data_IF_284788220780
#
_entry.id   IF_284788220780
#
_cell.length_a   1.000
_cell.length_b   1.000
_cell.length_c   1.000
_cell.angle_alpha   90.00
_cell.angle_beta   90.00
_cell.angle_gamma   90.00
#
_symmetry.space_group_name_H-M   'P 1'
#
loop_
_entity.id
_entity.type
_entity.pdbx_description
1 polymer ?
#
# COMPACT_ATOMS: atom_id res chain seq x y z
N UNK A 1 -24.10 -16.68 -20.99
CA UNK A 1 -24.94 -15.55 -20.89
C UNK A 1 -25.91 -15.74 -19.84
N UNK A 2 -26.66 -14.57 -19.63
CA UNK A 2 -27.48 -14.95 -18.36
C UNK A 2 -28.83 -14.68 -18.44
N UNK A 3 -29.44 -14.59 -19.91
CA UNK A 3 -31.01 -14.90 -20.08
C UNK A 3 -31.21 -15.80 -20.93
N UNK A 4 -29.95 -15.88 -21.97
CA UNK A 4 -30.31 -16.68 -23.21
C UNK A 4 -29.63 -18.01 -22.95
N UNK A 5 -28.70 -17.89 -21.90
CA UNK A 5 -27.64 -19.18 -22.01
C UNK A 5 -28.32 -20.19 -20.87
N UNK A 6 -27.98 -21.21 -21.66
CA UNK A 6 -28.41 -22.89 -20.94
C UNK A 6 -28.56 -22.71 -19.82
N UNK A 7 -28.50 -23.22 -18.30
CA UNK A 7 -27.92 -23.80 -17.18
C UNK A 7 -26.79 -24.42 -16.99
N UNK A 8 -26.76 -25.62 -18.31
CA UNK A 8 -25.40 -26.09 -17.84
C UNK A 8 -23.95 -25.13 -18.26
N UNK A 9 -24.50 -24.22 -19.66
CA UNK A 9 -23.18 -23.30 -19.87
C UNK A 9 -23.22 -22.06 -18.83
N UNK A 10 -23.90 -21.72 -17.58
CA UNK A 10 -23.54 -21.15 -16.30
C UNK A 10 -23.25 -21.89 -15.42
N UNK A 11 -23.23 -22.81 -15.28
CA UNK A 11 -22.73 -23.68 -14.51
C UNK A 11 -21.32 -23.63 -14.48
N UNK A 12 -21.27 -24.19 -15.36
CA UNK A 12 -19.44 -24.38 -16.36
C UNK A 12 -18.73 -22.77 -16.51
N UNK A 13 -19.23 -22.04 -16.13
CA UNK A 13 -18.32 -20.84 -17.06
C UNK A 13 -18.19 -19.71 -15.33
N UNK A 14 -16.80 -18.87 -15.41
CA UNK A 14 -16.58 -18.40 -14.34
C UNK A 14 -17.11 -16.94 -14.52
N UNK A 15 -17.79 -16.61 -15.38
CA UNK A 15 -18.10 -15.44 -15.29
C UNK A 15 -19.82 -15.47 -16.33
N UNK A 16 -20.55 -14.84 -15.37
CA UNK A 16 -21.95 -15.02 -16.42
C UNK A 16 -22.63 -13.47 -16.42
N UNK A 17 -22.81 -13.28 -17.98
CA UNK A 17 -23.26 -11.24 -18.01
C UNK A 17 -24.90 -11.37 -17.75
N UNK A 18 -25.16 -10.88 -16.65
CA UNK A 18 -26.49 -10.75 -16.10
C UNK A 18 -27.74 -10.08 -17.22
N UNK A 19 -26.82 -9.18 -17.83
CA UNK A 19 -27.72 -8.54 -19.00
C UNK A 19 -27.35 -8.99 -20.43
N UNK A 20 -27.06 -9.42 -20.60
CA UNK A 20 -26.51 -10.42 -21.66
C UNK A 20 -25.87 -9.15 -22.51
N UNK A 21 -25.39 -8.52 -22.44
CA UNK A 21 -24.49 -7.02 -23.45
C UNK A 21 -23.11 -7.62 -23.26
N UNK A 22 -22.64 -7.66 -24.59
CA UNK A 22 -21.24 -8.07 -24.72
C UNK A 22 -20.05 -6.36 -23.93
N UNK A 23 -20.92 -5.23 -23.98
CA UNK A 23 -20.73 -4.25 -23.06
C UNK A 23 -19.84 -4.61 -22.13
N UNK A 24 -20.67 -5.39 -21.28
CA UNK A 24 -20.19 -5.50 -19.93
C UNK A 24 -19.21 -6.50 -19.25
N UNK A 25 -18.25 -7.31 -20.86
CA UNK A 25 -17.16 -7.51 -21.02
C UNK A 25 -15.82 -6.67 -20.96
N UNK A 26 -16.59 -5.45 -21.66
CA UNK A 26 -15.75 -4.63 -21.86
C UNK A 26 -14.96 -4.05 -20.30
N UNK A 27 -16.39 -3.59 -19.70
CA UNK A 27 -16.23 -3.39 -18.46
C UNK A 27 -15.45 -4.12 -17.19
N UNK A 28 -16.17 -5.80 -17.55
CA UNK A 28 -14.92 -6.34 -16.72
C UNK A 28 -13.49 -6.43 -16.59
N UNK A 29 -13.46 -6.35 -18.15
CA UNK A 29 -11.85 -6.18 -18.45
C UNK A 29 -11.11 -5.06 -17.67
N UNK A 30 -11.97 -4.11 -17.99
CA UNK A 30 -11.54 -2.31 -17.64
C UNK A 30 -11.43 -2.67 -15.94
N UNK A 31 -12.45 -3.33 -15.37
CA UNK A 31 -12.34 -3.45 -13.55
C UNK A 31 -10.75 -4.27 -13.46
N UNK A 32 -10.92 -5.77 -14.00
CA UNK A 32 -9.59 -6.39 -13.54
C UNK A 32 -8.49 -5.62 -13.77
N UNK A 33 -8.36 -4.93 -14.56
CA UNK A 33 -7.16 -4.31 -14.80
C UNK A 33 -7.01 -3.13 -13.70
N UNK A 34 -7.93 -2.70 -13.73
CA UNK A 34 -7.96 -1.76 -12.64
C UNK A 34 -7.46 -2.48 -10.68
N UNK A 35 -8.40 -2.95 -10.34
CA UNK A 35 -8.04 -4.15 -9.30
C UNK A 35 -6.32 -4.70 -9.42
N UNK A 36 -6.24 -4.94 -10.22
CA UNK A 36 -4.66 -5.56 -10.68
C UNK A 36 -3.85 -4.38 -10.65
N UNK A 37 -4.37 -3.09 -11.11
CA UNK A 37 -3.15 -1.85 -10.82
C UNK A 37 -2.98 -1.96 -9.26
N UNK A 38 -4.36 -1.66 -8.69
CA UNK A 38 -4.52 -1.80 -7.48
C UNK A 38 -3.57 -2.24 -6.17
N UNK A 39 -3.87 -3.52 -6.57
CA UNK A 39 -2.93 -4.44 -6.07
C UNK A 39 -1.50 -4.58 -6.07
N UNK A 40 -1.10 -4.24 -7.33
CA UNK A 40 0.16 -3.30 -7.72
C UNK A 40 0.81 -2.38 -6.67
N UNK A 41 -0.17 -1.24 -6.73
CA UNK A 41 0.06 -0.09 -5.91
C UNK A 41 0.00 -0.07 -4.08
N UNK A 42 -0.60 -1.37 -3.74
CA UNK A 42 -1.20 -1.91 -2.27
C UNK A 42 0.15 -2.86 -2.24
N UNK A 43 0.61 -3.42 -2.42
CA UNK A 43 1.65 -4.14 -2.79
C UNK A 43 3.06 -3.58 -2.35
N UNK A 44 3.51 -2.72 -3.01
CA UNK A 44 4.62 -1.21 -3.12
C UNK A 44 4.28 -0.76 -1.73
N UNK A 45 3.24 -0.34 -1.01
CA UNK A 45 2.99 0.43 -0.20
C UNK A 45 3.44 -0.75 0.79
N UNK A 46 2.45 -1.43 1.43
CA UNK A 46 3.19 -2.84 2.36
C UNK A 46 4.67 -2.58 2.74
N UNK A 47 4.63 -3.17 1.31
CA UNK A 47 6.37 -3.81 1.08
C UNK A 47 7.72 -2.93 1.78
N UNK A 48 7.26 -1.24 1.32
CA UNK A 48 8.02 -0.26 1.61
C UNK A 48 8.42 -0.02 3.19
N UNK A 49 6.72 -0.51 3.55
CA UNK A 49 6.71 0.11 5.27
C UNK A 49 7.34 -1.21 6.05
N UNK A 50 7.20 -2.89 5.80
CA UNK A 50 7.97 -3.54 6.34
C UNK A 50 9.13 -3.32 6.22
N UNK A 51 9.96 -3.46 4.98
CA UNK A 51 10.88 -3.23 4.74
C UNK A 51 11.70 -2.18 5.61
N UNK A 52 11.27 -1.04 5.97
CA UNK A 52 11.26 0.05 6.62
C UNK A 52 11.38 -0.27 8.02
N UNK A 53 10.19 -0.86 8.34
CA UNK A 53 10.60 -1.19 9.96
C UNK A 53 11.90 -2.09 10.01
N UNK A 54 11.74 -2.92 9.65
CA UNK A 54 12.91 -4.30 9.77
C UNK A 54 14.08 -3.48 9.54
N UNK A 55 14.28 -2.07 8.75
CA UNK A 55 15.83 -1.66 8.69
C UNK A 55 15.80 -0.90 9.74
N UNK A 56 14.69 -0.06 10.33
CA UNK A 56 15.13 0.66 11.66
C UNK A 56 15.25 -0.23 12.91
N UNK A 57 14.66 -1.34 12.90
CA UNK A 57 14.77 -2.62 14.62
C UNK A 57 16.60 -3.17 14.05
N UNK A 58 16.97 -3.83 12.79
CA UNK A 58 17.97 -4.02 12.29
C UNK A 58 19.38 -3.35 12.66
N UNK A 59 18.85 -1.73 12.06
CA UNK A 59 19.94 -0.88 12.41
C UNK A 59 20.22 -0.77 13.94
N UNK A 60 18.91 -0.49 14.64
CA UNK A 60 18.86 0.00 16.06
C UNK A 60 19.67 -1.38 17.08
N UNK A 61 19.28 -2.82 16.42
CA UNK A 61 20.18 -3.62 17.67
C UNK A 61 21.48 -4.03 17.12
N UNK A 62 22.18 -3.87 15.67
CA UNK A 62 23.44 -3.24 15.08
C UNK A 62 24.14 -2.37 16.02
N UNK A 63 23.45 -1.29 16.15
CA UNK A 63 24.33 -0.38 17.08
C UNK A 63 24.35 -0.35 18.55
N UNK A 64 23.59 -1.67 19.31
CA UNK A 64 23.66 -1.76 20.53
C UNK A 64 22.62 -0.93 21.35
N UNK A 65 21.62 -0.49 20.50
CA UNK A 65 20.87 0.37 21.09
C UNK A 65 19.10 -0.45 21.50
N UNK A 66 18.51 -0.05 22.45
CA UNK A 66 17.45 -0.70 23.04
C UNK A 66 16.32 -0.62 21.30
N UNK A 67 15.91 -1.67 22.11
CA UNK A 67 14.17 -2.06 20.73
C UNK A 67 13.55 -0.97 20.70
N UNK A 68 13.44 -0.39 19.58
CA UNK A 68 12.68 0.96 18.97
C UNK A 68 11.54 0.59 18.81
N UNK A 69 10.45 -0.52 18.68
CA UNK A 69 9.53 -1.02 18.63
C UNK A 69 9.32 -2.28 19.34
N UNK A 70 8.24 -2.35 20.01
CA UNK A 70 7.85 -3.49 20.93
C UNK A 70 7.08 -4.11 19.70
N UNK A 71 6.72 -5.51 20.15
CA UNK A 71 5.97 -6.66 19.14
C UNK A 71 4.23 -6.20 18.88
N UNK A 72 4.02 -5.61 20.15
CA UNK A 72 3.02 -4.94 20.39
C UNK A 72 2.74 -3.60 19.32
N UNK A 73 3.73 -2.83 18.84
CA UNK A 73 3.69 -1.97 18.46
C UNK A 73 3.59 -2.38 16.64
N UNK A 74 4.22 -2.63 16.41
CA UNK A 74 4.33 -3.93 15.22
C UNK A 74 2.61 -4.79 14.94
N UNK A 75 2.72 -5.17 15.41
CA UNK A 75 1.10 -5.94 15.43
C UNK A 75 0.53 -4.87 15.04
N UNK A 76 0.13 -3.40 15.95
CA UNK A 76 -0.77 -2.37 15.81
C UNK A 76 -0.62 -1.66 14.41
N UNK A 77 0.63 -1.59 13.69
CA UNK A 77 1.70 -1.34 12.70
C UNK A 77 0.76 -1.94 11.70
N UNK A 78 1.11 -3.08 11.47
CA UNK A 78 0.59 -3.74 10.35
C UNK A 78 -0.93 -4.03 10.02
N UNK A 79 -1.77 -3.91 11.27
CA UNK A 79 -2.81 -4.03 11.49
C UNK A 79 -3.94 -2.95 10.80
N UNK A 80 -3.49 -2.29 11.89
CA UNK A 80 -4.31 -1.19 12.22
C UNK A 80 -4.20 0.01 11.12
N UNK A 81 -2.48 0.53 10.96
CA UNK A 81 -2.19 1.54 10.66
C UNK A 81 -2.12 1.61 9.28
N UNK A 82 -1.12 -0.04 8.52
CA UNK A 82 -1.34 -0.42 7.45
C UNK A 82 -2.46 -0.57 6.84
N UNK A 83 -3.67 -1.40 7.49
CA UNK A 83 -4.71 -2.38 6.97
C UNK A 83 -5.49 -1.37 6.13
N UNK A 84 -5.68 0.00 7.09
CA UNK A 84 -6.78 0.49 6.52
C UNK A 84 -6.40 1.67 5.26
N UNK A 85 -5.24 1.87 5.39
CA UNK A 85 -4.83 2.63 3.87
C UNK A 85 -4.47 1.60 2.70
N UNK A 86 -4.05 0.74 3.48
CA UNK A 86 -3.98 -0.69 1.86
C UNK A 86 -5.67 -0.78 1.37
N UNK A 87 -6.46 -1.05 2.22
CA UNK A 87 -7.59 -1.61 1.94
C UNK A 87 -8.68 -0.20 1.28
N UNK A 88 -8.00 0.59 1.15
CA UNK A 88 -8.26 2.08 1.03
C UNK A 88 -7.50 2.43 -0.40
N UNK A 89 -6.61 2.41 -0.73
CA UNK A 89 -5.60 1.92 -2.08
C UNK A 89 -6.06 0.59 -3.08
N UNK A 90 -6.71 -0.53 -2.56
CA UNK A 90 -7.18 -1.54 -3.28
C UNK A 90 -8.36 -0.97 -4.14
N UNK A 91 -9.17 -0.12 -3.48
CA UNK A 91 -10.38 0.08 -3.62
C UNK A 91 -10.31 1.58 -4.69
N UNK A 92 -8.72 2.11 -4.75
CA UNK A 92 -8.86 3.26 -5.70
C UNK A 92 -9.58 2.56 -7.32
N UNK A 93 -10.11 3.78 -7.83
CA UNK A 93 -11.12 3.91 -9.22
C UNK A 93 -9.83 3.36 -10.50
N UNK A 94 -10.37 2.72 -10.82
CA UNK A 94 -9.60 2.40 -12.19
C UNK A 94 -8.95 3.86 -13.00
N UNK A 95 -7.67 3.84 -13.76
CA UNK A 95 -6.60 5.18 -14.25
C UNK A 95 -7.64 5.17 -15.76
N UNK A 96 -7.72 6.36 -15.92
CA UNK A 96 -8.56 6.63 -17.02
C UNK A 96 -7.99 6.02 -18.46
N UNK A 97 -7.03 5.58 -18.73
CA UNK A 97 -6.04 5.08 -19.94
C UNK A 97 -5.65 3.61 -19.43
N UNK A 98 -6.51 3.10 -18.45
CA UNK A 98 -6.56 1.90 -18.35
C UNK A 98 -6.41 0.69 -19.57
N UNK A 99 -7.79 1.25 -20.64
CA UNK A 99 -8.05 0.99 -21.62
C UNK A 99 -6.91 0.94 -22.47
N UNK A 100 -6.28 2.08 -23.04
CA UNK A 100 -5.41 2.21 -23.88
C UNK A 100 -4.16 1.57 -24.18
N UNK A 101 -3.46 0.91 -22.63
CA UNK A 101 -2.47 0.19 -22.79
C UNK A 101 -2.81 -1.41 -23.17
N UNK A 102 -1.87 -1.61 -23.67
CA UNK A 102 -1.77 -3.26 -23.86
C UNK A 102 -2.09 -4.05 -23.08
N UNK A 103 -2.63 -5.58 -23.60
CA UNK A 103 -2.63 -6.14 -22.61
C UNK A 103 -1.63 -6.85 -21.75
N UNK A 104 -1.09 -7.35 -20.48
CA UNK A 104 -0.09 -7.53 -19.88
C UNK A 104 0.23 -8.52 -20.41
N UNK A 105 1.76 -8.96 -20.43
CA UNK A 105 2.26 -10.21 -20.51
C UNK A 105 1.87 -10.98 -19.44
N UNK A 106 1.77 -12.34 -19.58
CA UNK A 106 1.57 -13.43 -18.73
C UNK A 106 2.85 -13.65 -17.62
N UNK A 107 3.74 -13.63 -18.07
CA UNK A 107 4.83 -13.99 -17.59
C UNK A 107 5.83 -12.93 -16.97
N UNK A 108 5.05 -11.67 -16.85
CA UNK A 108 5.57 -10.56 -16.22
C UNK A 108 5.59 -10.60 -14.53
N UNK A 109 6.51 -9.97 -13.96
CA UNK A 109 6.20 -10.11 -12.45
C UNK A 109 5.45 -8.98 -11.78
N UNK A 110 4.92 -9.25 -10.90
CA UNK A 110 3.82 -7.93 -10.49
C UNK A 110 4.73 -7.00 -9.94
N UNK A 111 5.91 -7.18 -9.62
CA UNK A 111 6.97 -6.38 -8.79
C UNK A 111 8.28 -6.37 -9.71
N UNK A 112 8.50 -4.74 -10.62
CA UNK A 112 9.64 -4.83 -11.23
C UNK A 112 10.48 -4.47 -10.47
N UNK A 113 11.58 -4.29 -11.26
CA UNK A 113 13.22 -3.54 -10.54
C UNK A 113 12.54 -2.02 -10.44
N UNK A 114 11.73 -0.81 -11.13
CA UNK A 114 11.48 0.41 -10.95
C UNK A 114 10.65 0.23 -9.70
N UNK A 115 9.79 -0.79 -9.55
CA UNK A 115 8.99 -0.98 -7.98
C UNK A 115 10.38 -1.36 -7.02
N UNK A 116 11.03 -1.82 -7.14
CA UNK A 116 12.02 -2.71 -6.08
C UNK A 116 12.67 -1.45 -5.37
N UNK A 117 12.94 -0.99 -6.35
CA UNK A 117 14.40 0.30 -6.08
C UNK A 117 13.36 1.42 -5.80
N UNK A 118 12.23 1.68 -5.87
CA UNK A 118 10.96 2.44 -4.92
C UNK A 118 11.10 2.11 -3.73
N UNK A 119 10.79 0.57 -3.14
CA UNK A 119 10.61 0.65 -1.84
C UNK A 119 11.97 0.53 -1.07
N UNK A 120 13.21 0.26 -1.92
CA UNK A 120 14.17 0.38 -0.49
C UNK A 120 14.60 1.83 -1.05
N UNK A 121 14.57 2.53 -1.37
CA UNK A 121 15.08 3.80 -1.36
C UNK A 121 13.81 4.55 -0.53
N UNK A 122 12.47 4.22 -0.72
CA UNK A 122 11.64 5.11 0.49
C UNK A 122 12.34 4.44 1.45
N UNK A 123 11.97 3.00 1.51
CA UNK A 123 12.51 2.06 2.82
C UNK A 123 13.66 2.45 4.02
N UNK A 124 14.65 3.15 3.05
CA UNK A 124 16.11 3.45 3.66
C UNK A 124 16.08 4.99 4.24
N UNK A 125 15.09 5.79 3.03
CA UNK A 125 15.18 6.97 3.60
C UNK A 125 14.17 6.93 5.25
N UNK A 126 13.05 6.57 4.88
CA UNK A 126 11.87 6.34 6.13
C UNK A 126 12.76 5.97 7.69
N UNK A 127 14.01 5.02 7.48
CA UNK A 127 14.31 4.37 8.38
C UNK A 127 15.53 4.88 8.70
N UNK A 128 15.80 5.75 8.02
CA UNK A 128 17.25 6.78 8.46
C UNK A 128 16.30 8.39 9.43
N UNK A 129 15.37 8.50 8.45
CA UNK A 129 14.23 9.75 9.51
C UNK A 129 14.10 8.97 10.71
N UNK A 130 13.53 7.74 11.12
CA UNK A 130 12.50 7.31 12.14
C UNK A 130 14.11 6.87 13.33
N UNK A 131 15.29 6.44 12.59
CA UNK A 131 16.19 6.15 13.09
C UNK A 131 17.13 7.47 14.00
N UNK A 132 17.31 8.92 13.02
CA UNK A 132 17.55 9.79 13.62
C UNK A 132 16.31 10.09 14.62
N UNK A 133 15.55 10.40 14.75
CA UNK A 133 14.31 10.98 15.67
C UNK A 133 14.68 9.74 17.06
N UNK A 134 14.71 8.91 16.92
CA UNK A 134 14.44 7.82 17.96
C UNK A 134 16.17 8.11 18.79
N UNK A 135 17.36 8.45 17.93
CA UNK A 135 18.64 8.75 18.32
C UNK A 135 18.71 9.85 19.08
N UNK A 136 17.71 11.20 18.84
CA UNK A 136 17.80 11.96 19.05
C UNK A 136 16.36 11.98 20.53
N UNK A 137 15.71 11.36 20.42
CA UNK A 137 14.74 10.86 21.69
C UNK A 137 15.41 10.35 22.82
N UNK A 138 16.45 9.45 22.50
CA UNK A 138 17.11 8.92 23.50
C UNK A 138 18.23 9.91 24.30
N UNK A 139 18.51 10.63 23.75
CA UNK A 139 19.38 11.63 24.29
C UNK A 139 18.82 12.50 25.10
N UNK A 140 17.86 12.58 24.67
CA UNK A 140 16.76 13.56 25.19
C UNK A 140 15.76 13.19 26.40
N UNK A 141 15.32 12.24 26.39
CA UNK A 141 14.40 11.52 27.32
C UNK A 141 14.86 11.34 28.80
N UNK A 142 14.31 12.59 29.43
CA UNK A 142 14.17 12.05 31.42
C UNK A 142 13.04 10.80 31.52
N UNK A 143 12.15 10.71 30.40
CA UNK A 143 11.54 9.70 30.79
C UNK A 143 11.64 8.42 30.44
N UNK A 144 13.05 8.06 30.06
CA UNK A 144 13.99 7.07 29.70
C UNK A 144 13.07 6.04 28.27
N UNK A 145 13.62 5.06 28.34
CA UNK A 145 13.52 4.26 27.06
C UNK A 145 11.63 4.26 26.39
N UNK A 146 10.89 4.37 27.07
CA UNK A 146 9.63 4.15 26.78
C UNK A 146 9.07 5.49 26.17
N UNK A 147 9.57 6.35 26.63
CA UNK A 147 9.16 7.71 26.08
C UNK A 147 9.83 7.75 24.44
N UNK A 148 10.83 7.50 24.46
CA UNK A 148 11.80 7.10 22.96
C UNK A 148 11.14 6.51 21.65
N UNK A 149 10.40 5.11 22.30
CA UNK A 149 9.71 4.61 21.60
C UNK A 149 8.50 4.86 21.51
N UNK A 150 7.67 5.65 22.44
CA UNK A 150 6.35 6.29 21.83
C UNK A 150 6.45 7.74 21.38
N UNK A 151 7.41 8.15 20.98
CA UNK A 151 7.93 9.38 19.62
C UNK A 151 8.15 8.55 18.61
N UNK A 152 8.88 7.28 18.67
CA UNK A 152 9.06 6.62 17.21
C UNK A 152 7.77 6.06 16.77
N UNK A 153 6.92 5.47 17.37
CA UNK A 153 5.72 5.01 16.87
C UNK A 153 5.25 5.92 16.30
N UNK A 154 4.54 7.13 16.93
CA UNK A 154 4.27 7.97 16.58
C UNK A 154 4.43 8.32 15.39
N UNK A 155 5.66 8.96 15.02
CA UNK A 155 6.81 9.20 14.19
C UNK A 155 6.55 8.25 12.59
N UNK A 156 6.48 7.15 12.96
CA UNK A 156 6.06 5.74 12.00
C UNK A 156 4.70 5.96 11.36
N UNK A 157 3.73 6.06 12.70
CA UNK A 157 2.04 6.29 12.42
C UNK A 157 1.86 7.95 11.45
N UNK A 158 2.23 8.39 11.63
CA UNK A 158 2.43 9.97 10.89
C UNK A 158 3.05 9.36 9.68
N UNK A 159 4.13 9.01 8.68
CA UNK A 159 4.70 8.75 7.96
C UNK A 159 4.09 7.64 7.30
N UNK A 160 3.37 6.93 7.66
CA UNK A 160 2.61 5.53 7.14
C UNK A 160 1.37 6.19 6.33
N UNK A 161 0.94 7.51 7.10
CA UNK A 161 -0.48 7.80 6.17
C UNK A 161 -0.17 8.85 5.81
N UNK A 162 1.14 9.42 6.15
CA UNK A 162 1.50 10.61 4.49
C UNK A 162 2.27 9.61 3.17
N UNK A 163 2.73 8.57 3.52
CA UNK A 163 3.26 7.38 2.55
C UNK A 163 2.14 7.15 1.76
N UNK A 164 1.02 6.82 2.18
CA UNK A 164 -0.53 6.17 1.54
C UNK A 164 -0.72 7.12 0.70
N UNK A 165 -0.61 8.22 0.82
CA UNK A 165 -1.58 9.43 -0.40
C UNK A 165 -0.29 9.25 -1.31
N UNK A 166 1.07 9.25 -1.16
CA UNK A 166 1.88 9.58 -2.42
C UNK A 166 1.81 7.99 -2.72
N UNK A 167 1.34 6.53 -2.29
CA UNK A 167 1.25 5.53 -3.02
C UNK A 167 0.26 5.52 -4.29
N UNK A 168 -0.38 6.28 -4.17
CA UNK A 168 -2.00 6.44 -4.96
C UNK A 168 -1.31 6.05 -6.81
N UNK A 169 -0.39 6.95 -6.73
CA UNK A 169 0.02 6.60 -8.01
C UNK A 169 1.60 5.87 -8.08
N UNK A 170 2.10 5.52 -9.09
CA UNK A 170 3.03 4.99 -9.31
C UNK A 170 4.05 5.84 -10.27
N UNK A 171 3.47 6.67 -10.71
CA UNK A 171 3.87 7.83 -12.20
C UNK A 171 3.46 8.98 -11.80
N UNK A 172 1.78 9.68 -11.28
CA UNK A 172 1.94 10.94 -11.24
C UNK A 172 2.13 11.11 -9.93
N UNK A 173 2.18 12.80 -9.63
CA UNK A 173 2.40 13.24 -8.40
C UNK A 173 0.99 12.95 -7.77
N UNK A 174 1.06 12.94 -6.14
CA UNK A 174 0.43 12.91 -5.82
C UNK A 174 -1.17 13.85 -6.23
N UNK A 175 -0.94 15.23 -6.18
CA UNK A 175 -1.62 16.39 -6.58
C UNK A 175 -2.66 15.94 -8.43
N UNK A 176 -1.99 15.60 -8.95
CA UNK A 176 -2.53 15.62 -10.10
C UNK A 176 -3.17 13.87 -10.15
N UNK A 177 -3.33 13.35 -9.17
CA UNK A 177 -4.01 11.71 -9.04
C UNK A 177 -5.54 12.55 -7.70
N UNK A 178 -5.36 13.78 -7.47
CA UNK A 178 -6.55 14.29 -7.16
C UNK A 178 -7.09 13.93 -5.19
N UNK A 179 -6.53 14.25 -4.51
CA UNK A 179 -6.69 14.30 -3.09
C UNK A 179 -7.75 13.81 -2.52
N UNK A 180 -9.10 14.20 -3.35
CA UNK A 180 -10.18 13.92 -3.02
C UNK A 180 -10.96 13.19 -3.42
N UNK A 181 -10.65 12.28 -4.65
CA UNK A 181 -10.81 11.02 -5.62
C UNK A 181 -11.18 9.72 -4.89
N UNK A 182 -10.46 9.73 -3.83
CA UNK A 182 -10.75 7.98 -2.72
C UNK A 182 -11.15 8.79 -1.39
N UNK A 183 -12.17 9.30 -1.12
CA UNK A 183 -13.15 9.33 0.37
C UNK A 183 -12.59 8.56 1.46
N UNK A 184 -12.58 7.35 0.97
CA UNK A 184 -12.44 6.32 2.03
C UNK A 184 -10.73 6.42 2.45
N UNK A 185 -9.63 6.82 1.69
CA UNK A 185 -8.68 7.13 2.12
C UNK A 185 -8.45 8.36 3.17
N UNK A 186 -9.06 9.37 2.45
CA UNK A 186 -9.24 10.77 3.45
C UNK A 186 -9.99 9.93 4.90
N UNK A 187 -11.18 9.36 4.74
CA UNK A 187 -12.01 8.82 6.08
C UNK A 187 -10.66 7.91 6.75
N UNK A 188 -10.14 7.49 6.16
CA UNK A 188 -8.94 6.64 7.18
C UNK A 188 -7.88 7.52 8.05
N UNK A 189 -7.35 8.17 7.23
CA UNK A 189 -6.74 9.10 7.92
C UNK A 189 -7.08 10.61 8.53
N UNK A 190 -8.43 10.97 8.34
CA UNK A 190 -9.26 12.12 9.17
C UNK A 190 -9.22 11.47 10.82
#
# INVERSE_FOLDING_TARGET
MGKSGTEVTREASDMVLTDDDFASIVAAVREGRGIYDNIRKTLVYLLTGNVGELLVMLVAISLGWPVPLLPMHLLWINLVTDGLPALALVMDPPEADTLARPPRPPKEAMLGRPEWRRIVLTAVVEAAVVLAVYRWALGRADGGVDEARSVVFSRIVFCEVLRAFGARSLTRIFWETGVLSNLLLLGVVA
#
